data_IF_875119865587
#
_entry.id   IF_875119865587
#
_cell.length_a   1.000
_cell.length_b   1.000
_cell.length_c   1.000
_cell.angle_alpha   90.00
_cell.angle_beta   90.00
_cell.angle_gamma   90.00
#
_symmetry.space_group_name_H-M   'P 1'
#
loop_
_entity.id
_entity.type
_entity.pdbx_description
1 polymer ?
#
# COMPACT_ATOMS: atom_id res chain seq x y z
N UNK A 1 10.96 9.99 4.89
CA UNK A 1 10.66 9.01 4.30
C UNK A 1 10.46 8.28 5.92
N UNK A 2 9.24 7.41 5.23
CA UNK A 2 8.99 6.72 6.53
C UNK A 2 8.68 5.03 5.70
N UNK A 3 9.30 3.79 6.31
CA UNK A 3 8.77 2.21 5.66
C UNK A 3 7.50 2.28 6.14
N UNK A 4 6.87 0.92 5.01
CA UNK A 4 5.28 1.00 5.07
C UNK A 4 5.95 -0.77 4.61
N UNK A 5 4.51 -1.73 5.14
CA UNK A 5 4.50 -3.34 4.75
C UNK A 5 4.19 -3.32 3.29
N UNK A 6 4.81 -4.01 2.47
CA UNK A 6 4.79 -4.24 1.05
C UNK A 6 3.26 -4.22 0.52
N UNK A 7 2.34 -5.03 1.68
CA UNK A 7 1.43 -5.76 1.36
C UNK A 7 0.28 -4.24 1.60
N UNK A 8 0.66 -3.70 2.05
CA UNK A 8 -0.11 -2.36 2.76
C UNK A 8 -0.29 -1.22 1.57
N UNK A 9 1.59 -1.52 1.07
CA UNK A 9 0.96 -0.69 -0.64
C UNK A 9 0.59 -1.21 -1.61
N UNK A 10 0.59 -2.90 -1.89
CA UNK A 10 0.53 -3.07 -2.62
C UNK A 10 -1.22 -2.98 -2.71
N UNK A 11 -1.79 -3.08 -1.57
CA UNK A 11 -3.44 -2.56 -1.30
C UNK A 11 -4.10 -1.38 -1.47
N UNK A 12 -3.07 -0.51 -1.36
CA UNK A 12 -3.99 0.92 -2.08
C UNK A 12 -3.62 1.00 -3.52
N UNK A 13 -2.36 0.56 -3.66
CA UNK A 13 -2.61 1.02 -5.48
C UNK A 13 -3.22 -0.30 -6.32
N UNK A 14 -3.18 -1.12 -5.79
CA UNK A 14 -4.33 -2.02 -6.30
C UNK A 14 -5.57 -1.61 -6.24
N UNK A 15 -6.37 -1.08 -5.24
CA UNK A 15 -7.63 -0.85 -4.24
C UNK A 15 -8.38 -2.23 -3.80
N UNK A 16 -7.09 -3.41 -3.71
CA UNK A 16 -7.72 -4.66 -3.31
C UNK A 16 -7.42 -4.87 -1.96
N UNK A 17 -8.16 -5.59 -0.59
CA UNK A 17 -7.50 -5.96 0.79
C UNK A 17 -6.45 -7.00 0.51
N UNK A 18 -4.98 -6.51 0.36
CA UNK A 18 -4.05 -7.55 0.31
C UNK A 18 -3.26 -7.24 1.52
N UNK A 19 -3.98 -6.57 3.30
CA UNK A 19 -3.29 -6.69 3.93
C UNK A 19 -4.36 -7.20 5.05
N UNK A 20 -3.56 -7.69 6.14
CA UNK A 20 -4.48 -7.97 7.55
C UNK A 20 -4.42 -6.89 8.08
N UNK A 21 -3.67 -5.42 7.96
CA UNK A 21 -3.19 -4.54 8.89
C UNK A 21 -3.93 -3.25 8.33
N UNK A 22 -5.34 -2.97 7.65
CA UNK A 22 -6.43 -2.37 7.32
C UNK A 22 -5.67 -0.44 8.29
N UNK A 23 -5.40 -0.50 9.46
CA UNK A 23 -4.99 0.73 10.03
C UNK A 23 -3.71 1.28 9.57
N UNK A 24 -3.06 0.32 9.45
CA UNK A 24 -1.41 0.92 8.93
C UNK A 24 -2.19 1.45 7.58
N UNK A 25 -2.98 1.06 6.91
CA UNK A 25 -3.41 2.05 5.40
C UNK A 25 -3.90 3.43 5.35
N UNK A 26 -4.50 3.55 6.22
CA UNK A 26 -4.94 5.11 7.10
C UNK A 26 -3.37 5.40 7.72
N UNK A 27 -2.41 5.29 8.27
CA UNK A 27 -0.97 5.55 8.66
C UNK A 27 -0.48 5.87 7.39
N UNK A 28 -0.50 5.31 6.24
CA UNK A 28 0.25 5.61 5.22
C UNK A 28 -0.61 6.83 4.30
N UNK A 29 -1.95 7.07 4.30
CA UNK A 29 -2.42 8.25 4.10
C UNK A 29 -2.36 8.95 4.55
N UNK A 30 -2.36 9.18 6.01
CA UNK A 30 -1.90 10.48 6.96
C UNK A 30 -0.36 10.72 6.87
N UNK A 31 0.20 9.93 6.40
CA UNK A 31 1.87 10.15 6.39
C UNK A 31 1.58 10.79 4.95
N UNK A 32 1.25 10.13 3.80
CA UNK A 32 1.59 10.39 2.52
C UNK A 32 1.48 12.11 2.11
N UNK A 33 -0.27 12.05 3.22
CA UNK A 33 -0.97 13.66 2.73
C UNK A 33 -0.84 14.32 3.97
N UNK A 34 -0.50 14.21 4.51
CA UNK A 34 0.20 15.22 6.13
C UNK A 34 -1.17 15.45 6.51
N UNK A 35 -2.42 14.93 5.91
CA UNK A 35 -3.67 14.95 6.69
C UNK A 35 -3.64 14.78 8.66
N UNK A 36 -3.61 15.80 9.27
CA UNK A 36 -3.66 15.27 10.96
C UNK A 36 -4.98 14.19 11.29
N UNK A 37 -6.00 13.84 10.32
CA UNK A 37 -7.40 13.22 10.73
C UNK A 37 -7.76 12.80 9.05
N UNK A 38 -8.13 11.77 9.01
CA UNK A 38 -9.06 11.36 7.58
C UNK A 38 -10.50 10.19 8.48
N UNK A 39 -11.06 11.14 7.88
CA UNK A 39 -12.40 10.38 8.53
C UNK A 39 -12.85 8.72 7.77
N UNK A 40 -13.03 8.04 7.98
CA UNK A 40 -13.38 6.45 7.65
C UNK A 40 -14.03 6.92 6.04
N UNK A 41 -14.88 6.89 6.07
CA UNK A 41 -15.72 7.98 4.69
C UNK A 41 -15.17 8.35 3.17
N UNK A 42 -13.58 9.32 4.19
CA UNK A 42 -13.13 9.51 3.39
C UNK A 42 -11.55 8.66 2.97
N UNK A 43 -11.14 7.60 3.39
CA UNK A 43 -10.39 7.33 3.72
C UNK A 43 -10.02 6.73 2.49
N UNK A 44 -11.37 5.70 1.45
CA UNK A 44 -10.75 5.03 0.38
C UNK A 44 -10.58 6.44 -0.95
N UNK A 45 -11.14 7.29 -0.69
CA UNK A 45 -10.85 8.23 -1.89
C UNK A 45 -9.42 8.92 -1.61
N UNK A 46 -8.98 9.53 -0.22
CA UNK A 46 -7.50 9.51 -0.03
C UNK A 46 -6.42 8.37 -0.70
N UNK A 47 -6.91 7.14 -0.27
CA UNK A 47 -5.70 6.21 -0.49
C UNK A 47 -5.87 5.85 -2.04
N UNK A 48 -6.75 5.97 -2.86
CA UNK A 48 -7.15 6.12 -4.33
C UNK A 48 -6.07 7.68 -4.89
N UNK A 49 -6.23 8.86 -4.04
CA UNK A 49 -5.19 10.06 -4.19
C UNK A 49 -3.98 9.47 -4.63
N UNK A 50 -3.60 8.55 -3.08
CA UNK A 50 -1.81 8.34 -2.67
C UNK A 50 -1.60 7.22 -4.11
N UNK A 51 -2.46 6.51 -4.31
CA UNK A 51 -1.78 5.48 -5.62
C UNK A 51 -1.55 5.59 -6.37
N UNK A 52 -1.38 6.66 -7.32
CA UNK A 52 -0.51 6.83 -8.20
C UNK A 52 1.02 7.37 -7.77
N UNK A 53 0.93 8.18 -6.64
CA UNK A 53 2.23 8.63 -6.64
C UNK A 53 2.94 7.22 -5.67
N UNK A 54 2.00 6.26 -5.18
CA UNK A 54 3.21 5.21 -4.71
C UNK A 54 3.84 4.39 -5.72
N UNK A 55 2.92 4.22 -6.91
CA UNK A 55 3.47 3.51 -8.15
C UNK A 55 4.51 5.05 -8.88
N UNK A 56 4.60 5.94 -8.81
CA UNK A 56 5.94 6.92 -9.18
C UNK A 56 7.07 6.35 -8.37
N UNK A 57 6.73 6.09 -6.59
CA UNK A 57 8.04 5.87 -5.93
C UNK A 57 8.20 4.26 -6.36
N UNK A 58 7.33 3.80 -6.49
CA UNK A 58 7.60 2.22 -6.59
C UNK A 58 7.08 1.42 -7.89
N UNK A 59 7.93 2.47 -9.33
CA UNK A 59 7.17 1.52 -10.21
C UNK A 59 7.23 -0.48 -10.34
N UNK A 60 7.88 -0.75 -9.97
CA UNK A 60 8.33 -2.14 -9.95
C UNK A 60 7.05 -2.89 -9.63
N UNK A 61 6.53 -2.25 -8.74
CA UNK A 61 4.83 -2.57 -8.24
C UNK A 61 4.00 -3.16 -9.15
N UNK A 62 4.03 -2.21 -10.59
CA UNK A 62 3.08 -2.28 -11.21
C UNK A 62 3.04 -4.33 -12.27
N UNK A 63 4.31 -4.79 -12.44
CA UNK A 63 4.36 -6.31 -12.26
C UNK A 63 3.78 -6.87 -11.51
N UNK A 64 3.31 -7.20 -10.64
CA UNK A 64 2.70 -7.70 -9.37
C UNK A 64 1.15 -7.95 -9.87
N UNK A 65 1.06 -9.33 -10.12
CA UNK A 65 -0.34 -9.61 -10.33
C UNK A 65 -1.01 -9.70 -8.95
N UNK A 66 -2.40 -9.63 -8.53
CA UNK A 66 -2.77 -9.54 -7.47
C UNK A 66 -4.18 -9.98 -7.51
N UNK A 67 -4.08 -10.88 -8.86
CA UNK A 67 -5.84 -10.62 -9.21
C UNK A 67 -6.63 -12.01 -8.34
N UNK A 68 -5.57 -13.23 -8.67
CA UNK A 68 -5.31 -14.48 -8.45
C UNK A 68 -5.22 -14.68 -7.18
N UNK A 69 -5.13 -13.81 -6.05
CA UNK A 69 -4.79 -13.63 -4.48
C UNK A 69 -6.08 -13.66 -3.72
N UNK A 70 -5.94 -14.57 -2.49
CA UNK A 70 -6.84 -14.48 -1.76
C UNK A 70 -6.63 -15.50 -0.59
N UNK A 71 -7.05 -15.75 0.39
CA UNK A 71 -7.08 -16.22 2.03
C UNK A 71 -6.16 -17.28 1.57
N UNK A 72 -6.72 -18.45 0.97
CA UNK A 72 -5.65 -19.63 1.22
C UNK A 72 -4.58 -19.52 0.38
N UNK A 73 -4.39 -19.08 -0.31
CA UNK A 73 -2.98 -18.78 -1.06
C UNK A 73 -1.97 -17.19 -0.32
N UNK A 74 -2.90 -16.24 0.08
CA UNK A 74 -2.43 -15.10 0.75
C UNK A 74 -0.61 -14.97 1.28
N UNK A 75 -0.80 -16.36 2.24
CA UNK A 75 0.94 -15.91 2.93
C UNK A 75 2.11 -16.64 2.09
N UNK A 76 2.01 -17.53 1.31
CA UNK A 76 2.64 -17.72 0.27
C UNK A 76 2.74 -16.81 -0.94
N UNK A 77 1.67 -16.14 -1.56
CA UNK A 77 2.50 -14.71 -2.12
C UNK A 77 2.65 -14.06 -1.53
N UNK A 78 2.63 -13.87 -0.25
CA UNK A 78 3.37 -12.90 0.72
C UNK A 78 4.28 -12.81 0.67
N UNK A 79 5.00 -14.23 1.03
CA UNK A 79 6.02 -14.57 1.06
C UNK A 79 7.30 -14.30 -0.38
N UNK A 80 6.68 -14.65 -1.75
CA UNK A 80 7.33 -14.70 -2.83
C UNK A 80 7.55 -13.16 -2.77
N UNK A 81 6.65 -11.94 -2.62
CA UNK A 81 6.76 -10.66 -2.75
C UNK A 81 7.71 -10.25 -1.92
N UNK A 82 7.55 -10.69 -0.22
CA UNK A 82 8.03 -10.36 0.41
C UNK A 82 10.03 -10.52 -0.18
N UNK A 83 10.18 -12.25 -0.50
CA UNK A 83 11.49 -12.02 -0.87
C UNK A 83 12.11 -11.36 -2.21
N UNK A 84 11.45 -11.14 -3.06
CA UNK A 84 11.64 -10.78 -4.16
C UNK A 84 12.05 -8.73 -4.15
N UNK A 85 10.96 -8.22 -3.49
CA UNK A 85 10.80 -6.46 -3.40
C UNK A 85 11.32 -6.12 -1.94
N UNK A 86 11.19 -6.97 -0.72
CA UNK A 86 11.63 -6.42 0.95
C UNK A 86 10.37 -6.59 1.45
N UNK A 87 9.80 -6.58 2.59
CA UNK A 87 9.01 -6.53 3.68
C UNK A 87 7.95 -5.37 3.59
N UNK A 88 9.12 -4.14 4.14
CA UNK A 88 8.75 -2.68 3.83
C UNK A 88 9.25 -2.03 2.51
N UNK A 89 8.63 -1.08 2.30
CA UNK A 89 9.14 0.11 1.31
C UNK A 89 9.08 1.48 1.71
N UNK A 90 10.08 2.30 1.27
CA UNK A 90 10.21 3.53 1.67
C UNK A 90 8.87 4.37 1.76
N UNK A 91 8.32 4.89 1.76
CA UNK A 91 7.42 6.14 0.82
C UNK A 91 8.13 7.67 1.52
N UNK A 92 7.65 8.28 0.18
CA UNK A 92 7.67 10.05 0.96
C UNK A 92 6.11 10.52 0.74
N UNK A 93 6.15 11.93 1.11
CA UNK A 93 4.95 12.63 1.17
C UNK A 93 4.62 13.04 -0.31
N UNK A 94 3.27 13.18 -0.56
CA UNK A 94 2.64 13.94 -1.80
C UNK A 94 3.58 15.32 -2.25
N UNK A 95 3.26 16.43 -0.94
CA UNK A 95 3.56 17.61 -0.73
C UNK A 95 4.92 17.84 -0.24
N UNK A 96 5.79 18.16 -1.31
CA UNK A 96 7.16 19.14 -1.33
C UNK A 96 7.37 20.26 -1.90
#
# INVERSE_FOLDING_TARGET
MKKFGIDIILTIINDKVLTKNLEEAQSVARYMTGKKEILKHELHLVLRECAPYLLQQHPQLREINVDEVNEENWDQWHASVARDYGTELPVRPIHH
#
